data_IF_645994934788
#
_entry.id   IF_645994934788
#
_cell.length_a   1.000
_cell.length_b   1.000
_cell.length_c   1.000
_cell.angle_alpha   90.00
_cell.angle_beta   90.00
_cell.angle_gamma   90.00
#
_symmetry.space_group_name_H-M   'P 1'
#
loop_
_entity.id
_entity.type
_entity.pdbx_description
1 polymer ?
#
# COMPACT_ATOMS: atom_id res chain seq x y z
N UNK A 1 23.02 2.93 -27.46
CA UNK A 1 23.30 3.70 -26.07
C UNK A 1 23.26 2.49 -24.94
N UNK A 2 23.63 1.42 -25.13
CA UNK A 2 23.45 0.48 -23.88
C UNK A 2 25.30 0.57 -23.60
N UNK A 3 25.98 0.84 -23.62
CA UNK A 3 27.34 0.81 -23.02
C UNK A 3 28.32 2.28 -22.23
N UNK A 4 27.05 3.08 -21.98
CA UNK A 4 27.55 4.17 -21.41
C UNK A 4 27.99 4.37 -19.48
N UNK A 5 27.36 3.20 -19.20
CA UNK A 5 27.06 2.66 -17.76
C UNK A 5 27.93 1.74 -17.35
N UNK A 6 28.41 0.93 -18.00
CA UNK A 6 28.66 -0.40 -17.66
C UNK A 6 30.12 -0.34 -16.87
N UNK A 7 30.91 0.64 -16.71
CA UNK A 7 31.94 1.03 -15.64
C UNK A 7 31.99 1.68 -14.30
N UNK A 8 29.82 1.85 -14.19
CA UNK A 8 29.66 2.60 -12.55
C UNK A 8 29.14 1.23 -12.15
N UNK A 9 28.99 0.27 -12.61
CA UNK A 9 27.58 -1.26 -11.83
C UNK A 9 26.23 -0.30 -11.65
N UNK A 10 25.76 0.31 -12.79
CA UNK A 10 24.76 0.55 -12.79
C UNK A 10 23.73 -0.69 -13.77
N UNK A 11 22.49 -1.12 -12.77
CA UNK A 11 22.05 -2.07 -13.79
C UNK A 11 20.65 -1.33 -14.03
N UNK A 12 19.96 -1.69 -15.17
CA UNK A 12 19.20 -1.38 -15.73
C UNK A 12 17.77 -2.72 -15.06
N UNK A 13 16.54 -1.79 -15.09
CA UNK A 13 15.70 -2.71 -14.46
C UNK A 13 14.47 -2.56 -15.41
N UNK A 14 14.27 -3.91 -16.08
CA UNK A 14 13.79 -4.28 -17.62
C UNK A 14 12.26 -4.55 -17.06
N UNK A 15 11.25 -3.52 -17.33
CA UNK A 15 9.36 -3.96 -17.56
C UNK A 15 8.80 -3.87 -18.58
N UNK A 16 7.43 -3.62 -18.89
CA UNK A 16 6.52 -3.50 -19.93
C UNK A 16 6.27 -2.12 -19.95
N UNK A 17 7.64 -0.91 -20.33
CA UNK A 17 7.27 0.55 -20.40
C UNK A 17 6.38 0.92 -21.23
N UNK A 18 6.25 -0.22 -22.32
CA UNK A 18 5.01 0.35 -23.46
C UNK A 18 3.69 0.67 -22.89
N UNK A 19 3.38 -0.45 -22.24
CA UNK A 19 1.64 -0.39 -21.63
C UNK A 19 2.06 0.39 -19.88
N UNK A 20 3.12 0.41 -19.13
CA UNK A 20 3.27 1.18 -17.86
C UNK A 20 3.85 2.07 -18.31
N UNK A 21 4.20 3.71 -18.76
CA UNK A 21 5.11 4.26 -18.56
C UNK A 21 5.67 4.47 -17.37
N UNK A 22 4.80 4.82 -16.39
CA UNK A 22 5.53 5.33 -15.18
C UNK A 22 5.78 4.82 -13.87
N UNK A 23 6.43 4.88 -13.67
CA UNK A 23 6.81 4.53 -11.94
C UNK A 23 6.52 5.09 -10.90
N UNK A 24 5.49 4.48 -10.10
CA UNK A 24 4.63 5.23 -9.75
C UNK A 24 4.96 5.09 -8.10
N UNK A 25 5.47 4.30 -7.67
CA UNK A 25 6.27 3.81 -6.58
C UNK A 25 7.39 2.74 -6.70
N UNK A 26 8.38 3.29 -5.95
CA UNK A 26 9.41 1.75 -5.66
C UNK A 26 9.29 1.88 -3.66
N UNK A 27 9.31 0.34 -3.46
CA UNK A 27 9.83 0.00 -2.09
C UNK A 27 10.51 -0.81 -1.45
N UNK A 28 11.20 -0.34 -0.48
CA UNK A 28 12.08 -1.74 0.10
C UNK A 28 11.94 -1.99 1.09
N UNK A 29 11.82 -3.51 1.57
CA UNK A 29 11.57 -4.35 2.44
C UNK A 29 12.85 -5.23 3.00
N UNK A 30 13.07 -4.99 4.18
CA UNK A 30 13.96 -5.78 4.94
C UNK A 30 14.03 -7.25 4.51
N UNK A 31 14.89 -7.61 3.62
CA UNK A 31 15.43 -9.33 3.46
C UNK A 31 14.13 -9.85 2.56
N UNK A 32 13.94 -8.70 1.46
CA UNK A 32 12.81 -9.06 0.07
C UNK A 32 13.60 -8.45 -0.86
N UNK A 33 13.12 -9.03 -1.85
CA UNK A 33 13.65 -8.24 -3.60
C UNK A 33 12.37 -6.78 -3.01
N UNK A 34 13.15 -5.25 -4.13
CA UNK A 34 12.53 -3.98 -3.99
C UNK A 34 10.88 -4.55 -4.77
N UNK A 35 9.85 -3.79 -4.47
CA UNK A 35 8.53 -3.69 -5.06
C UNK A 35 8.55 -2.86 -6.28
N UNK A 36 8.74 -2.79 -7.20
CA UNK A 36 8.16 -1.51 -7.99
C UNK A 36 6.91 -1.53 -8.51
N UNK A 37 5.85 -0.16 -8.79
CA UNK A 37 4.68 -0.01 -8.77
C UNK A 37 5.09 0.50 -10.03
N UNK A 38 4.53 0.58 -11.26
CA UNK A 38 3.78 0.82 -12.70
C UNK A 38 2.89 1.29 -12.94
N UNK A 39 2.68 2.30 -13.80
CA UNK A 39 0.95 2.82 -13.66
C UNK A 39 1.18 3.27 -15.37
N UNK A 40 0.09 2.87 -15.73
CA UNK A 40 -0.04 3.21 -17.41
C UNK A 40 -0.66 4.98 -17.08
N UNK A 41 -0.76 5.45 -18.20
CA UNK A 41 -0.40 6.56 -18.58
C UNK A 41 -2.09 7.07 -18.32
N UNK A 42 -3.12 6.72 -18.27
CA UNK A 42 -4.54 6.70 -17.98
C UNK A 42 -4.68 7.10 -16.28
N UNK A 43 -3.67 6.35 -15.89
CA UNK A 43 -3.86 6.02 -14.32
C UNK A 43 -5.19 4.77 -14.03
N UNK A 44 -5.32 4.09 -15.06
CA UNK A 44 -6.97 2.90 -14.87
C UNK A 44 -5.81 1.71 -14.73
N UNK A 45 -5.13 1.63 -15.37
CA UNK A 45 -4.16 -0.26 -14.84
C UNK A 45 -2.72 0.27 -14.24
N UNK A 46 -1.99 -0.17 -12.83
CA UNK A 46 -1.10 -1.04 -12.73
C UNK A 46 -0.38 -2.40 -12.87
N UNK A 47 0.68 -2.39 -12.35
CA UNK A 47 1.67 -3.53 -11.90
C UNK A 47 2.33 -3.50 -10.95
N UNK A 48 2.35 -4.45 -9.28
CA UNK A 48 3.10 -4.22 -8.72
C UNK A 48 4.32 -5.62 -9.10
N UNK A 49 5.41 -5.28 -9.07
CA UNK A 49 6.62 -6.09 -9.83
C UNK A 49 7.58 -6.07 -8.55
N UNK A 50 7.71 -7.34 -8.47
CA UNK A 50 8.98 -7.78 -8.06
C UNK A 50 10.64 -7.65 -8.54
N UNK A 51 11.05 -6.46 -8.15
CA UNK A 51 12.73 -6.68 -8.72
C UNK A 51 13.96 -7.47 -8.33
N UNK A 52 14.52 -8.43 -9.67
CA UNK A 52 15.26 -9.40 -9.45
C UNK A 52 16.82 -8.72 -8.99
N UNK A 53 17.44 -8.72 -7.94
CA UNK A 53 18.69 -8.07 -7.92
C UNK A 53 19.76 -8.84 -7.63
N UNK A 54 19.67 -10.49 -7.51
CA UNK A 54 20.69 -11.50 -7.23
C UNK A 54 21.93 -11.18 -7.88
N UNK A 55 23.25 -11.54 -7.03
CA UNK A 55 24.27 -11.33 -7.61
C UNK A 55 24.60 -12.30 -8.58
N UNK A 56 24.29 -13.48 -8.50
CA UNK A 56 25.14 -14.32 -9.74
C UNK A 56 23.65 -15.45 -10.14
N UNK A 57 24.08 -15.57 -11.43
CA UNK A 57 22.94 -16.74 -12.26
C UNK A 57 23.26 -17.79 -11.82
N UNK A 58 22.86 -18.20 -10.91
CA UNK A 58 22.72 -19.74 -10.44
C UNK A 58 22.31 -20.88 -12.34
N UNK A 59 22.29 -21.49 -12.95
CA UNK A 59 21.46 -21.82 -13.74
C UNK A 59 19.99 -22.57 -13.16
N UNK A 60 19.21 -21.20 -14.19
CA UNK A 60 17.99 -21.37 -13.87
C UNK A 60 17.03 -19.96 -13.28
N UNK A 61 17.93 -19.15 -12.58
CA UNK A 61 17.98 -17.56 -11.89
C UNK A 61 17.38 -16.85 -12.94
N UNK A 62 16.50 -15.82 -12.36
CA UNK A 62 16.20 -14.74 -13.25
C UNK A 62 17.18 -13.77 -13.60
N UNK A 63 17.25 -13.12 -14.56
CA UNK A 63 18.49 -11.84 -14.76
C UNK A 63 18.69 -11.24 -13.80
N UNK A 64 19.94 -10.63 -13.66
CA UNK A 64 19.08 -9.05 -12.77
C UNK A 64 19.01 -7.96 -12.86
N UNK A 65 18.06 -7.40 -12.52
CA UNK A 65 17.15 -6.35 -13.13
C UNK A 65 15.96 -6.69 -14.35
N UNK A 66 15.73 -7.90 -14.12
CA UNK A 66 14.25 -8.59 -14.17
C UNK A 66 13.72 -8.13 -13.46
N UNK A 67 11.77 -8.35 -13.80
CA UNK A 67 10.91 -8.40 -12.83
C UNK A 67 10.10 -8.79 -13.76
N UNK A 68 9.61 -9.54 -12.30
CA UNK A 68 7.96 -10.45 -12.03
C UNK A 68 6.99 -10.03 -11.73
N UNK A 69 6.09 -9.64 -12.60
CA UNK A 69 4.97 -9.49 -12.11
C UNK A 69 4.18 -10.15 -10.88
N UNK A 70 3.85 -9.49 -9.72
CA UNK A 70 3.25 -9.57 -8.08
C UNK A 70 1.63 -9.81 -8.53
N UNK A 71 1.40 -8.65 -8.92
CA UNK A 71 -0.03 -8.14 -8.70
C UNK A 71 -0.32 -7.10 -9.68
N UNK A 72 -1.82 -7.57 -10.79
CA UNK A 72 -1.95 -6.08 -11.41
C UNK A 72 -3.60 -5.86 -11.44
N UNK A 73 -3.66 -4.60 -11.13
CA UNK A 73 -4.97 -3.84 -10.84
C UNK A 73 -5.32 -3.37 -12.16
N UNK A 74 -6.96 -2.44 -12.07
CA UNK A 74 -7.15 -2.30 -13.27
C UNK A 74 -8.77 -1.46 -12.95
N UNK A 75 -9.03 -0.11 -13.13
CA UNK A 75 -10.37 0.70 -12.99
C UNK A 75 -10.63 1.15 -13.78
N UNK A 76 -11.89 1.13 -14.58
CA UNK A 76 -12.03 2.10 -15.39
C UNK A 76 -12.41 3.84 -15.39
N UNK A 77 -11.95 3.84 -14.13
CA UNK A 77 -11.96 5.65 -13.53
C UNK A 77 -10.75 6.27 -13.59
N UNK A 78 -10.06 5.89 -12.63
CA UNK A 78 -8.40 5.64 -11.51
C UNK A 78 -8.35 4.65 -10.85
N UNK A 79 -6.60 4.93 -10.57
CA UNK A 79 -6.22 3.63 -9.15
C UNK A 79 -5.97 5.24 -8.65
N UNK A 80 -6.54 5.74 -7.21
CA UNK A 80 -5.52 6.13 -6.20
C UNK A 80 -3.56 5.26 -5.88
N UNK A 81 -2.89 6.31 -5.62
CA UNK A 81 -1.49 5.74 -4.88
C UNK A 81 -1.87 5.62 -3.89
N UNK A 82 -1.35 4.86 -2.44
CA UNK A 82 -1.42 5.37 -1.07
C UNK A 82 -0.19 5.01 -0.95
N UNK A 83 0.49 5.75 -0.53
CA UNK A 83 1.88 6.09 -0.03
C UNK A 83 1.79 5.14 0.83
N UNK A 84 3.42 4.04 0.70
CA UNK A 84 4.09 3.02 1.43
C UNK A 84 3.45 1.65 1.18
N UNK A 85 2.71 1.58 -0.11
CA UNK A 85 2.47 0.27 -1.20
C UNK A 85 3.22 0.92 -2.03
N UNK A 86 2.84 -0.58 -2.93
CA UNK A 86 3.14 -1.45 -2.46
C UNK A 86 4.31 -1.96 -1.42
N UNK A 87 3.94 -3.27 -0.23
CA UNK A 87 5.07 -3.62 0.86
C UNK A 87 4.78 -4.72 0.81
N UNK A 88 5.73 -5.70 1.07
CA UNK A 88 5.98 -6.74 1.98
C UNK A 88 6.07 -6.45 3.20
N UNK A 89 5.28 -7.64 4.39
CA UNK A 89 5.71 -8.24 5.74
C UNK A 89 7.33 -8.50 5.51
N UNK A 90 7.38 -8.82 7.03
CA UNK A 90 8.54 -9.57 7.16
C UNK A 90 8.57 -10.58 6.95
N UNK A 91 7.78 -11.56 7.03
CA UNK A 91 6.93 -13.15 6.62
C UNK A 91 7.06 -13.35 4.93
N UNK A 92 7.00 -12.39 4.37
CA UNK A 92 7.03 -12.46 2.57
C UNK A 92 5.41 -12.08 2.26
N UNK A 93 4.59 -11.61 3.00
CA UNK A 93 3.11 -11.49 2.42
C UNK A 93 2.79 -9.83 1.59
N UNK A 94 2.37 -9.99 0.82
CA UNK A 94 2.01 -8.91 -0.14
C UNK A 94 1.00 -7.92 0.61
N UNK A 95 1.34 -6.81 0.73
CA UNK A 95 0.34 -5.74 0.78
C UNK A 95 0.06 -4.64 -0.15
N UNK A 96 -0.83 -4.60 -0.71
CA UNK A 96 -1.43 -3.66 -2.08
C UNK A 96 -2.41 -2.32 -1.47
N UNK A 97 -2.23 -1.34 -2.48
CA UNK A 97 -3.41 0.02 -2.25
C UNK A 97 -5.03 -1.16 -3.21
N UNK A 98 -6.16 -1.17 -2.70
CA UNK A 98 -7.78 -1.74 -3.60
C UNK A 98 -8.06 -0.16 -3.45
N UNK A 99 -8.71 0.45 -4.88
CA UNK A 99 -9.71 0.98 -4.85
C UNK A 99 -10.86 0.58 -4.57
N UNK A 100 -11.63 0.47 -3.90
CA UNK A 100 -12.56 -0.49 -3.96
C UNK A 100 -14.02 0.69 -4.29
N UNK A 101 -14.47 0.63 -5.64
CA UNK A 101 -15.40 1.23 -6.15
C UNK A 101 -16.60 1.19 -5.72
N UNK A 102 -17.18 -0.42 -4.70
CA UNK A 102 -18.40 -0.41 -4.66
C UNK A 102 -18.11 -0.03 -3.11
N UNK A 103 -17.42 -0.04 -2.28
CA UNK A 103 -17.47 0.87 -1.01
C UNK A 103 -16.99 2.05 -0.54
N UNK A 104 -16.91 2.76 -2.34
CA UNK A 104 -16.12 4.25 -2.44
C UNK A 104 -14.95 4.10 -1.38
N UNK A 105 -14.26 3.29 -0.92
CA UNK A 105 -12.68 2.84 0.26
C UNK A 105 -11.70 2.75 -0.74
N UNK A 106 -10.52 3.57 -0.15
CA UNK A 106 -9.39 2.94 -0.37
C UNK A 106 -9.17 2.32 1.13
N UNK A 107 -8.97 0.90 -0.01
CA UNK A 107 -8.33 -0.10 1.05
C UNK A 107 -7.07 -0.61 1.09
N UNK A 108 -7.09 -1.70 1.55
CA UNK A 108 -5.56 -2.35 1.52
C UNK A 108 -5.71 -3.75 1.59
N UNK A 109 -5.10 -4.44 0.81
CA UNK A 109 -5.41 -6.11 0.51
C UNK A 109 -3.90 -6.76 1.01
N UNK A 110 -4.09 -8.32 1.17
CA UNK A 110 -2.93 -9.17 2.08
C UNK A 110 -3.04 -10.01 0.71
N UNK A 111 -1.96 -10.51 0.11
CA UNK A 111 -1.96 -11.21 -0.87
C UNK A 111 -3.15 -11.18 -1.72
N UNK A 112 -3.94 -10.09 -2.41
CA UNK A 112 -5.16 -10.32 -3.03
C UNK A 112 -6.06 -10.27 -2.43
N UNK A 113 -6.23 -10.08 -1.25
CA UNK A 113 -7.64 -10.03 0.10
C UNK A 113 -7.83 -9.36 0.39
N UNK A 114 -8.84 -8.43 0.64
CA UNK A 114 -8.93 -7.04 1.57
C UNK A 114 -9.19 -7.63 2.71
N UNK A 115 -8.66 -6.70 3.70
CA UNK A 115 -9.00 -6.85 5.06
C UNK A 115 -9.13 -5.75 6.01
N UNK A 116 -8.93 -4.87 4.99
CA UNK A 116 -9.14 -3.06 5.92
C UNK A 116 -10.65 -3.22 5.98
N UNK A 117 -11.43 -2.92 6.63
CA UNK A 117 -12.69 -2.69 7.02
C UNK A 117 -13.39 -1.22 5.65
N UNK A 118 -14.80 -1.20 5.22
CA UNK A 118 -14.95 0.25 4.19
C UNK A 118 -15.53 0.86 5.33
N UNK A 119 -15.27 2.48 4.92
CA UNK A 119 -15.13 3.35 5.70
C UNK A 119 -14.50 4.41 6.01
N UNK A 120 -13.18 3.30 5.89
CA UNK A 120 -11.45 3.57 6.64
C UNK A 120 -11.09 4.05 5.46
N UNK A 121 -10.89 5.16 5.02
CA UNK A 121 -10.11 5.81 4.19
C UNK A 121 -8.99 5.47 4.40
N UNK A 122 -8.16 4.66 3.33
CA UNK A 122 -6.56 4.30 4.06
C UNK A 122 -5.95 5.42 2.79
N UNK A 123 -5.15 6.32 3.48
CA UNK A 123 -4.17 7.77 2.72
C UNK A 123 -3.05 6.87 2.53
N UNK A 124 -2.60 6.42 3.61
CA UNK A 124 -0.95 6.33 3.72
C UNK A 124 -0.69 4.71 4.70
N UNK A 125 0.24 4.58 4.64
CA UNK A 125 0.75 3.56 5.10
C UNK A 125 1.75 3.70 5.97
N UNK A 126 2.30 3.51 7.22
CA UNK A 126 3.45 3.82 7.76
C UNK A 126 4.30 2.97 8.44
N UNK A 127 3.73 1.72 8.72
CA UNK A 127 4.36 0.78 8.50
C UNK A 127 3.79 -0.61 8.50
N UNK A 128 4.23 -1.73 8.33
CA UNK A 128 3.78 -2.66 7.72
C UNK A 128 4.53 -4.09 8.82
N UNK A 129 3.90 -4.84 9.71
CA UNK A 129 4.08 -5.86 10.26
C UNK A 129 3.43 -7.31 10.15
N UNK A 130 3.93 -8.40 10.41
CA UNK A 130 3.71 -9.66 10.59
C UNK A 130 2.27 -10.01 11.08
N UNK A 131 1.37 -8.88 11.91
CA UNK A 131 0.61 -8.74 12.41
C UNK A 131 -0.45 -7.95 11.89
N UNK A 132 0.42 -6.50 11.80
CA UNK A 132 -0.87 -5.41 11.62
C UNK A 132 0.14 -4.63 10.80
N UNK A 133 -1.13 -3.49 9.91
CA UNK A 133 -0.23 -2.41 9.31
C UNK A 133 -0.99 -0.73 9.93
N UNK A 134 -0.19 -0.30 10.09
CA UNK A 134 -0.38 1.35 10.94
C UNK A 134 -0.68 1.79 9.50
N UNK A 135 -1.28 2.71 9.81
CA UNK A 135 -1.89 3.32 8.57
C UNK A 135 -2.17 4.88 9.11
N UNK A 136 -2.03 5.80 8.17
CA UNK A 136 -2.79 7.01 8.27
C UNK A 136 -4.86 6.71 7.46
N UNK A 137 -5.83 7.30 8.00
CA UNK A 137 -6.81 6.96 7.38
C UNK A 137 -7.69 8.39 7.49
N UNK A 138 -8.48 8.69 7.01
CA UNK A 138 -9.75 9.69 6.75
C UNK A 138 -10.89 8.68 7.03
N UNK A 139 -11.98 9.10 8.28
CA UNK A 139 -12.71 8.19 8.41
C UNK A 139 -14.04 9.14 7.63
N UNK A 140 -14.90 7.95 6.68
CA UNK A 140 -15.89 8.70 5.82
C UNK A 140 -17.41 8.91 6.68
N UNK A 141 -18.23 9.24 6.31
CA UNK A 141 -19.96 9.18 6.39
C UNK A 141 -20.01 7.59 6.21
N UNK A 142 -20.96 6.83 7.15
CA UNK A 142 -21.58 5.79 6.87
C UNK A 142 -22.11 5.96 5.55
N UNK A 143 -21.56 4.65 4.35
CA UNK A 143 -22.53 4.37 3.24
C UNK A 143 -23.82 4.07 3.83
N UNK A 144 -24.60 4.25 2.87
CA UNK A 144 -26.20 3.10 2.97
C UNK A 144 -25.70 2.02 2.45
N UNK A 145 -26.85 1.03 3.50
CA UNK A 145 -26.68 -0.52 3.46
C UNK A 145 -24.89 -0.97 4.13
N UNK A 146 -24.53 -0.42 4.76
CA UNK A 146 -23.21 -0.92 5.20
C UNK A 146 -23.32 -1.08 6.60
N UNK A 147 -23.67 -1.99 6.87
CA UNK A 147 -23.48 -2.07 8.57
C UNK A 147 -22.18 -2.81 8.91
N UNK A 148 -21.69 -1.19 9.64
CA UNK A 148 -20.30 -1.79 10.38
C UNK A 148 -20.35 -3.02 11.47
N UNK A 149 -19.20 -3.60 11.70
CA UNK A 149 -19.47 -4.50 12.94
C UNK A 149 -19.71 -3.85 14.43
N UNK A 150 -20.27 -4.48 14.76
CA UNK A 150 -20.35 -3.57 16.60
C UNK A 150 -19.19 -3.14 16.85
N UNK A 151 -19.17 -1.15 17.32
CA UNK A 151 -17.54 -0.79 17.35
C UNK A 151 -16.81 -0.51 16.24
N UNK A 152 -17.14 -0.76 15.34
CA UNK A 152 -15.93 -0.93 14.27
C UNK A 152 -16.61 0.63 12.91
N UNK A 153 -17.80 1.22 13.32
CA UNK A 153 -18.27 2.11 12.83
C UNK A 153 -17.22 3.50 12.76
N UNK A 154 -16.50 3.73 11.10
CA UNK A 154 -15.57 4.67 11.65
C UNK A 154 -16.22 6.29 11.49
N UNK A 155 -17.81 6.14 11.60
CA UNK A 155 -17.96 7.35 11.64
C UNK A 155 -19.08 7.63 12.77
N UNK A 156 -18.87 8.53 13.78
CA UNK A 156 -20.06 8.54 15.02
C UNK A 156 -20.46 9.85 15.22
N UNK A 157 -20.76 10.53 13.80
CA UNK A 157 -21.20 12.34 13.53
C UNK A 157 -20.89 13.11 14.51
N UNK A 158 -21.13 14.33 14.36
CA UNK A 158 -20.54 15.77 15.15
C UNK A 158 -20.04 15.36 16.56
N UNK A 159 -20.64 14.20 16.83
CA UNK A 159 -20.21 13.91 18.80
C UNK A 159 -19.10 13.71 18.90
N UNK A 160 -18.29 13.14 17.99
CA UNK A 160 -16.17 13.12 18.18
C UNK A 160 -15.83 14.20 17.42
N UNK A 161 -16.56 15.67 16.71
CA UNK A 161 -16.26 16.51 16.73
C UNK A 161 -15.20 16.22 15.05
N UNK A 162 -14.91 14.90 14.83
CA UNK A 162 -14.42 14.10 13.62
C UNK A 162 -14.84 15.06 12.18
N UNK A 163 -14.25 15.62 11.14
CA UNK A 163 -14.83 15.66 10.13
C UNK A 163 -14.26 15.10 8.67
N UNK A 164 -14.72 15.80 7.62
CA UNK A 164 -13.46 15.52 6.64
C UNK A 164 -12.37 16.07 6.72
N UNK A 165 -11.52 17.01 7.42
CA UNK A 165 -10.36 17.17 7.52
C UNK A 165 -9.45 16.27 8.66
N UNK A 166 -10.12 15.74 9.82
CA UNK A 166 -9.40 14.83 10.48
C UNK A 166 -9.07 13.56 9.45
N UNK A 167 -7.56 13.43 10.17
CA UNK A 167 -6.92 12.09 10.02
C UNK A 167 -6.06 11.52 10.91
N UNK A 168 -6.58 10.24 10.83
CA UNK A 168 -6.40 9.23 12.18
C UNK A 168 -5.41 8.61 11.97
N UNK A 169 -4.74 7.92 13.05
CA UNK A 169 -3.73 6.82 12.65
C UNK A 169 -4.34 5.52 13.54
N UNK A 170 -4.64 4.75 13.15
CA UNK A 170 -5.21 3.46 12.88
C UNK A 170 -4.72 2.35 12.51
N UNK A 171 -4.17 1.24 13.36
CA UNK A 171 -3.76 -0.33 12.88
C UNK A 171 -4.68 -0.97 12.91
N UNK A 172 -4.35 -1.55 11.67
CA UNK A 172 -5.38 -2.82 11.11
C UNK A 172 -4.51 -4.60 11.24
N UNK A 173 -5.21 -5.16 12.24
CA UNK A 173 -5.27 -6.60 11.94
C UNK A 173 -5.28 -7.11 10.62
N UNK A 174 -4.57 -8.46 10.05
CA UNK A 174 -5.21 -8.99 8.81
C UNK A 174 -6.42 -9.91 8.80
N UNK A 175 -7.41 -9.82 10.29
CA UNK A 175 -8.51 -10.41 10.18
C UNK A 175 -9.83 -9.46 10.15
N UNK A 176 -9.14 -8.16 9.95
CA UNK A 176 -9.93 -6.83 9.98
C UNK A 176 -10.25 -5.93 10.84
N UNK A 177 -9.67 -6.09 12.10
CA UNK A 177 -10.05 -5.49 13.38
C UNK A 177 -9.33 -4.37 13.45
N UNK A 178 -10.04 -3.34 13.72
CA UNK A 178 -9.53 -1.92 14.25
C UNK A 178 -9.39 -1.74 15.21
N UNK A 179 -7.76 -0.93 15.12
CA UNK A 179 -7.59 -0.54 16.47
C UNK A 179 -6.87 0.83 16.51
N UNK A 180 -7.74 1.92 16.78
CA UNK A 180 -7.77 3.73 16.32
C UNK A 180 -6.71 3.95 17.51
N UNK A 181 -5.40 4.51 16.75
CA UNK A 181 -4.42 5.04 18.09
C UNK A 181 -4.68 6.67 18.45
N UNK A 182 -5.22 7.33 17.83
CA UNK A 182 -5.68 8.53 17.98
C UNK A 182 -7.53 8.55 18.77
N UNK A 183 -7.84 9.80 19.34
CA UNK A 183 -9.01 9.46 20.34
C UNK A 183 -9.25 11.07 19.84
N UNK A 184 -8.62 12.12 19.46
CA UNK A 184 -8.97 13.41 19.48
C UNK A 184 -8.75 13.13 17.65
N UNK A 185 -10.18 14.38 17.13
CA UNK A 185 -9.62 15.00 16.07
C UNK A 185 -8.60 15.80 15.78
N UNK A 186 -8.24 15.45 14.69
CA UNK A 186 -6.80 16.50 14.16
C UNK A 186 -6.29 15.76 12.76
N UNK A 187 -4.90 16.58 12.57
CA UNK A 187 -4.07 15.54 11.80
C UNK A 187 -3.29 15.22 12.12
N UNK A 188 -3.36 13.28 12.26
CA UNK A 188 -2.11 12.80 12.74
C UNK A 188 -0.76 12.17 11.96
N UNK A 189 -0.17 12.01 12.09
CA UNK A 189 0.77 10.74 11.97
C UNK A 189 1.37 9.95 12.79
N UNK A 190 2.19 9.03 12.35
CA UNK A 190 3.23 8.24 13.51
C UNK A 190 4.12 7.74 12.58
N UNK A 191 5.32 7.19 13.70
CA UNK A 191 6.30 6.82 13.41
C UNK A 191 6.80 5.39 14.37
N UNK A 192 6.42 4.22 13.82
CA UNK A 192 6.79 3.30 14.67
C UNK A 192 8.18 2.17 14.42
N UNK A 193 9.70 2.69 15.19
CA UNK A 193 10.63 1.26 15.37
C UNK A 193 10.63 0.60 16.85
N UNK A 194 10.74 -0.59 16.66
CA UNK A 194 10.28 -1.87 16.83
C UNK A 194 9.27 -1.43 17.84
N UNK A 195 9.19 -1.80 19.29
CA UNK A 195 7.85 -1.93 20.24
C UNK A 195 7.79 -0.35 20.42
N UNK A 196 8.65 0.65 19.58
CA UNK A 196 8.16 2.32 19.75
C UNK A 196 7.51 2.91 18.96
N UNK A 197 6.07 3.89 19.20
CA UNK A 197 5.41 4.22 18.42
C UNK A 197 5.47 5.57 19.24
N UNK A 198 5.56 6.52 17.91
CA UNK A 198 5.44 7.81 18.45
C UNK A 198 4.35 8.63 17.54
N UNK A 199 3.15 9.29 17.88
CA UNK A 199 2.26 9.69 17.59
C UNK A 199 2.88 11.35 17.25
N UNK A 200 2.02 12.27 16.25
CA UNK A 200 2.53 13.64 16.25
C UNK A 200 1.38 14.45 15.13
#
# INVERSE_FOLDING_TARGET
GHDEYAGLGIQQISWNRKDYEYVAAVHWSAGHEPLLLVQNRRQTRDQVLSVHLGSEASEGSAPVGSTTVLEEHANDQWLDIIQGTPAFTPDGRLVCALNDMDADTNRLTVDGRPFTPAGWQVREVLDVTDEDVLAVVQRTPELDGYEAPDGLSPWRGDADGHDARSFDVVSFDYDGNVLPMTARPGSWSASRRGEGLVIS
#
